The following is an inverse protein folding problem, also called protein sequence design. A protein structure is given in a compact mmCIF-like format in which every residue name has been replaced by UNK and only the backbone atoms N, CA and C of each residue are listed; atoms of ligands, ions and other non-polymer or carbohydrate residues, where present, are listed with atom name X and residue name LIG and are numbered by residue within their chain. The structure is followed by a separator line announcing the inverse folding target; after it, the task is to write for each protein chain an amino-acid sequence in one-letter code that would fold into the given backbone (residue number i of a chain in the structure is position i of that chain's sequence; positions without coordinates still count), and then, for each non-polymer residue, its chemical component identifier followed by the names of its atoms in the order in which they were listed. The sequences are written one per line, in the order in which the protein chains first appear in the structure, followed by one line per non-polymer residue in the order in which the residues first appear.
data_IF_267924072146
#
_entry.id   IF_267924072146
#
_cell.length_a   1.000
_cell.length_b   1.000
_cell.length_c   1.000
_cell.angle_alpha   90.00
_cell.angle_beta   90.00
_cell.angle_gamma   90.00
#
_symmetry.space_group_name_H-M   'P 1'
#
loop_
_entity.id
_entity.type
_entity.pdbx_description
1 polymer ?
#
# COMPACT_ATOMS: atom_id res chain seq x y z
N UNK A 1 25.01 -3.02 -11.28
CA UNK A 1 23.84 -2.22 -11.78
C UNK A 1 22.66 -2.08 -10.69
N UNK A 2 22.52 -0.66 -10.41
CA UNK A 2 21.15 -0.33 -9.48
C UNK A 2 20.08 -0.61 -10.03
N UNK A 3 19.53 -1.70 -9.31
CA UNK A 3 18.17 -1.90 -9.65
C UNK A 3 16.87 -1.02 -9.43
N UNK A 4 16.16 -0.13 -10.43
CA UNK A 4 15.24 0.27 -9.81
C UNK A 4 13.80 -0.17 -9.92
N UNK A 5 12.61 -0.22 -8.89
CA UNK A 5 11.41 -0.25 -8.98
C UNK A 5 10.81 0.78 -8.56
N UNK A 6 9.57 0.98 -9.27
CA UNK A 6 8.84 1.66 -9.26
C UNK A 6 7.18 0.96 -9.26
N UNK A 7 6.25 1.39 -7.85
CA UNK A 7 5.30 0.62 -7.31
C UNK A 7 4.31 1.69 -6.99
N UNK A 8 3.12 1.83 -7.66
CA UNK A 8 2.03 2.78 -7.28
C UNK A 8 1.10 2.23 -6.21
N UNK A 9 1.82 2.81 -5.08
CA UNK A 9 1.01 2.09 -3.73
C UNK A 9 -0.20 2.73 -3.33
N UNK A 10 -0.66 3.63 -3.66
CA UNK A 10 -1.89 3.76 -3.14
C UNK A 10 -2.34 5.13 -4.14
N UNK A 11 -3.88 6.13 -3.38
CA UNK A 11 -4.12 7.65 -4.06
C UNK A 11 -4.66 8.06 -3.02
N UNK A 12 -5.27 9.27 -3.35
CA UNK A 12 -5.62 10.15 -2.53
C UNK A 12 -6.27 11.33 -3.33
N UNK A 13 -7.24 12.01 -2.92
CA UNK A 13 -7.91 13.43 -3.66
C UNK A 13 -8.08 14.13 -3.14
N UNK A 14 -7.17 15.56 -4.03
CA UNK A 14 -6.73 16.79 -3.65
C UNK A 14 -8.06 17.52 -3.76
N UNK A 15 -8.78 18.27 -2.73
CA UNK A 15 -9.79 18.64 -2.53
C UNK A 15 -9.66 20.33 -2.06
N UNK A 16 -9.59 21.10 -2.96
CA UNK A 16 -8.93 22.80 -2.68
C UNK A 16 -10.16 23.56 -2.37
N UNK A 17 -11.19 23.26 -2.95
CA UNK A 17 -12.64 24.14 -3.36
C UNK A 17 -12.83 25.03 -4.21
N UNK A 18 -11.67 25.46 -4.84
CA UNK A 18 -11.82 26.26 -6.05
C UNK A 18 -11.61 25.12 -7.36
N UNK A 19 -10.88 24.24 -7.22
CA UNK A 19 -10.54 23.15 -8.17
C UNK A 19 -11.79 21.94 -8.07
N UNK A 20 -11.83 20.93 -9.26
CA UNK A 20 -12.56 20.23 -9.32
C UNK A 20 -11.97 18.74 -8.70
N UNK A 21 -12.42 18.22 -7.77
CA UNK A 21 -11.55 16.96 -7.19
C UNK A 21 -10.54 16.27 -8.00
N UNK A 22 -9.35 15.89 -7.95
CA UNK A 22 -8.78 15.80 -8.24
C UNK A 22 -7.94 14.24 -7.72
N UNK A 23 -8.00 12.89 -8.59
CA UNK A 23 -6.98 12.24 -8.12
C UNK A 23 -5.76 12.13 -8.36
N UNK A 24 -4.89 11.76 -7.31
CA UNK A 24 -3.33 12.01 -7.40
C UNK A 24 -2.93 10.59 -6.63
N UNK A 25 -2.31 9.49 -7.77
CA UNK A 25 -1.58 8.59 -7.72
C UNK A 25 -0.21 8.63 -6.42
N UNK A 26 0.18 7.58 -5.72
CA UNK A 26 1.35 7.62 -5.19
C UNK A 26 1.98 6.56 -5.40
N UNK A 27 3.62 6.93 -5.82
CA UNK A 27 4.44 6.29 -6.61
C UNK A 27 5.88 6.09 -5.74
N UNK A 28 5.75 4.49 -5.06
CA UNK A 28 7.60 4.59 -4.30
C UNK A 28 8.22 4.18 -5.15
N UNK A 29 9.41 4.61 -5.52
CA UNK A 29 10.31 4.34 -6.16
C UNK A 29 11.39 3.82 -5.30
N UNK A 30 12.49 2.86 -5.54
CA UNK A 30 12.92 2.57 -4.79
C UNK A 30 14.30 2.28 -6.10
N UNK A 31 15.50 2.65 -5.57
CA UNK A 31 16.97 2.13 -6.34
C UNK A 31 17.79 1.28 -5.20
N UNK A 32 18.40 0.95 -5.46
CA UNK A 32 19.65 -0.52 -5.42
C UNK A 32 20.44 0.79 -4.63
N UNK A 33 20.82 -0.34 -3.43
CA UNK A 33 21.55 0.65 -2.44
C UNK A 33 20.48 1.11 -1.13
N UNK A 34 19.26 0.92 -1.00
CA UNK A 34 18.71 0.63 -0.02
C UNK A 34 17.98 2.52 -0.13
N UNK A 35 18.19 2.87 -1.26
CA UNK A 35 17.14 4.60 -1.38
C UNK A 35 16.07 4.20 -1.93
N UNK A 36 14.86 5.33 -1.37
CA UNK A 36 13.10 5.10 -1.82
C UNK A 36 12.93 6.33 -1.07
N UNK A 37 11.88 6.92 -1.86
CA UNK A 37 11.33 7.62 -2.20
C UNK A 37 9.64 8.00 -2.32
N UNK A 38 8.78 8.85 -2.59
CA UNK A 38 7.17 8.64 -2.90
C UNK A 38 7.04 9.81 -3.45
N UNK A 39 6.79 9.81 -5.01
CA UNK A 39 6.34 10.37 -5.76
C UNK A 39 4.45 10.55 -5.97
N UNK A 40 3.99 11.61 -5.97
CA UNK A 40 2.32 11.93 -6.04
C UNK A 40 2.20 12.44 -8.07
N UNK A 41 1.58 11.84 -8.23
CA UNK A 41 1.36 11.67 -9.93
C UNK A 41 0.12 11.94 -9.88
N UNK A 42 -0.95 12.43 -10.88
CA UNK A 42 -2.36 13.10 -11.29
C UNK A 42 -2.43 11.89 -12.46
N UNK A 43 -3.15 11.42 -12.50
CA UNK A 43 -3.50 10.63 -13.92
C UNK A 43 -3.09 11.10 -15.08
N UNK A 44 -3.25 12.25 -15.33
CA UNK A 44 -2.80 13.16 -16.43
C UNK A 44 -1.00 13.43 -16.73
N UNK A 45 -0.38 13.16 -15.39
CA UNK A 45 0.73 13.11 -15.46
C UNK A 45 1.57 11.41 -16.27
N UNK A 46 0.85 10.47 -15.95
CA UNK A 46 1.47 9.28 -16.50
C UNK A 46 0.47 9.18 -17.88
N UNK A 47 -0.19 9.74 -18.74
CA UNK A 47 -1.05 10.29 -19.66
C UNK A 47 0.11 10.72 -20.50
N UNK A 48 0.72 11.91 -20.23
CA UNK A 48 1.81 12.65 -20.83
C UNK A 48 2.96 11.94 -20.94
N UNK A 49 3.30 10.80 -19.65
CA UNK A 49 4.96 10.62 -19.60
C UNK A 49 4.51 9.01 -20.88
N UNK A 50 3.33 8.77 -21.22
CA UNK A 50 3.00 7.33 -21.58
C UNK A 50 3.36 7.98 -23.40
N UNK A 51 2.40 9.30 -23.85
CA UNK A 51 2.64 10.05 -25.12
C UNK A 51 3.69 10.60 -25.63
N UNK A 52 4.82 11.22 -23.99
CA UNK A 52 5.96 11.53 -24.42
C UNK A 52 7.19 10.07 -24.88
N UNK A 53 7.36 8.89 -24.27
CA UNK A 53 7.66 7.77 -24.26
C UNK A 53 7.58 7.11 -25.83
N UNK A 54 6.00 6.96 -26.20
CA UNK A 54 5.86 6.66 -27.28
C UNK A 54 6.58 7.36 -28.96
N UNK A 55 6.33 8.61 -28.45
CA UNK A 55 7.45 9.83 -29.50
C UNK A 55 8.79 9.01 -29.35
N UNK A 56 9.47 8.73 -28.49
CA UNK A 56 10.77 8.49 -28.58
C UNK A 56 10.75 7.39 -28.44
N UNK A 57 10.41 5.98 -28.37
CA UNK A 57 10.72 5.04 -28.13
C UNK A 57 9.40 3.82 -29.44
N UNK A 58 8.16 4.78 -29.92
CA UNK A 58 8.15 4.26 -30.93
C UNK A 58 6.61 2.66 -30.39
N UNK A 59 6.91 1.95 -30.79
CA UNK A 59 6.03 1.01 -30.49
C UNK A 59 6.45 -0.18 -29.31
N UNK A 60 7.49 0.62 -28.99
CA UNK A 60 8.08 -0.35 -27.72
C UNK A 60 7.77 0.03 -26.60
N UNK A 61 6.68 0.93 -26.27
CA UNK A 61 6.07 1.15 -25.24
C UNK A 61 4.55 0.86 -25.39
N UNK A 62 4.13 0.50 -24.31
CA UNK A 62 2.55 -0.05 -24.15
C UNK A 62 2.03 0.84 -23.79
N UNK A 63 0.89 0.38 -24.54
CA UNK A 63 -0.11 1.65 -24.06
C UNK A 63 -0.81 2.52 -23.13
N UNK A 64 -0.37 3.32 -22.33
CA UNK A 64 -1.30 3.84 -21.21
C UNK A 64 -1.95 3.19 -20.85
N UNK A 65 -2.58 2.80 -19.62
CA UNK A 65 -4.20 2.63 -19.64
C UNK A 65 -5.11 3.83 -19.53
N UNK A 66 -6.70 3.93 -20.59
CA UNK A 66 -6.62 5.31 -20.67
C UNK A 66 -7.65 5.45 -19.02
N UNK A 67 -8.02 6.73 -19.17
CA UNK A 67 -8.81 7.22 -17.93
C UNK A 67 -10.28 6.64 -17.75
N UNK A 68 -10.51 5.40 -17.00
CA UNK A 68 -11.46 4.79 -16.76
C UNK A 68 -12.45 4.39 -15.56
N UNK A 69 -12.09 5.24 -14.46
CA UNK A 69 -12.50 5.46 -13.53
C UNK A 69 -12.82 6.36 -13.09
N UNK A 70 -13.77 6.17 -11.75
CA UNK A 70 -15.11 7.19 -11.14
C UNK A 70 -14.81 7.34 -10.04
N UNK A 71 -14.57 8.95 -9.54
CA UNK A 71 -13.94 9.23 -8.17
C UNK A 71 -15.27 8.88 -6.98
N UNK A 72 -16.46 8.58 -7.36
CA UNK A 72 -17.32 8.09 -6.44
C UNK A 72 -17.49 6.62 -6.49
N UNK A 73 -16.28 5.67 -6.98
CA UNK A 73 -16.50 4.45 -6.61
C UNK A 73 -15.02 4.25 -6.24
N UNK A 74 -14.53 4.28 -5.13
CA UNK A 74 -13.22 3.83 -4.92
C UNK A 74 -12.69 2.52 -5.30
N UNK A 75 -13.49 1.03 -5.68
CA UNK A 75 -12.71 0.02 -6.35
C UNK A 75 -12.02 0.60 -7.91
N UNK A 76 -12.91 1.59 -8.53
CA UNK A 76 -12.52 1.86 -9.65
C UNK A 76 -11.44 2.66 -9.91
N UNK A 77 -10.93 3.25 -9.01
CA UNK A 77 -9.97 3.84 -8.41
C UNK A 77 -8.65 2.97 -8.23
N UNK A 78 -8.78 2.31 -7.73
CA UNK A 78 -7.74 0.81 -7.04
C UNK A 78 -7.53 0.19 -8.58
N UNK A 79 -8.95 0.05 -9.14
CA UNK A 79 -8.96 -1.41 -10.12
C UNK A 79 -6.96 -0.02 -11.50
N UNK A 80 -7.53 1.15 -11.21
CA UNK A 80 -6.92 1.86 -11.84
C UNK A 80 -5.88 2.11 -11.52
N UNK A 81 -5.05 2.67 -10.30
CA UNK A 81 -4.23 2.01 -9.50
C UNK A 81 -3.41 0.97 -10.12
N UNK A 82 -3.86 -0.11 -9.97
CA UNK A 82 -3.05 -1.88 -10.12
C UNK A 82 -3.30 -1.55 -11.87
N UNK A 83 -4.02 -1.08 -12.67
CA UNK A 83 -3.37 -1.50 -14.35
C UNK A 83 -2.52 -0.12 -14.60
N UNK A 84 -1.99 1.08 -13.83
CA UNK A 84 -1.06 1.87 -13.93
C UNK A 84 0.63 0.94 -13.59
N UNK A 85 0.01 0.96 -11.96
CA UNK A 85 1.27 0.13 -11.45
C UNK A 85 1.82 -1.13 -12.69
N UNK A 86 1.26 -1.91 -12.71
CA UNK A 86 1.39 -3.11 -13.92
C UNK A 86 1.91 -1.99 -15.59
N UNK A 87 1.59 -1.42 -16.00
CA UNK A 87 1.95 -0.59 -17.40
C UNK A 87 3.23 -0.08 -16.56
N UNK A 88 3.74 0.53 -15.36
CA UNK A 88 5.19 1.33 -15.13
C UNK A 88 5.91 -0.05 -15.15
N UNK A 89 5.60 -1.37 -14.74
CA UNK A 89 6.38 -2.74 -14.32
C UNK A 89 6.55 -2.97 -15.98
N UNK A 90 5.83 -2.59 -16.84
CA UNK A 90 6.11 -3.00 -18.23
C UNK A 90 7.33 -2.21 -18.95
N UNK A 91 6.99 -0.59 -18.48
CA UNK A 91 7.94 0.33 -18.74
C UNK A 91 9.35 -0.10 -18.09
N UNK A 92 9.65 -0.80 -16.84
CA UNK A 92 10.83 -1.01 -16.54
C UNK A 92 11.44 -2.70 -17.04
N UNK A 93 11.08 -2.81 -17.92
CA UNK A 93 11.15 -3.87 -18.53
C UNK A 93 12.54 -3.73 -19.62
N UNK A 94 12.38 -2.61 -20.17
CA UNK A 94 13.08 -2.00 -21.46
C UNK A 94 14.06 -0.46 -20.79
N UNK A 95 15.43 -1.04 -20.57
CA UNK A 95 16.76 -0.36 -20.13
C UNK A 95 16.41 1.08 -20.64
N UNK A 96 16.62 1.39 -21.62
CA UNK A 96 16.55 2.56 -22.77
C UNK A 96 15.48 3.66 -21.98
N UNK A 97 14.13 3.02 -21.32
CA UNK A 97 13.16 3.99 -21.10
C UNK A 97 13.29 4.47 -19.57
N UNK A 98 13.60 3.43 -18.87
CA UNK A 98 13.63 3.98 -17.43
C UNK A 98 14.96 4.54 -17.05
N UNK A 99 15.84 4.76 -18.35
CA UNK A 99 16.92 5.44 -17.84
C UNK A 99 16.75 7.03 -19.35
N UNK A 100 15.39 7.16 -19.65
CA UNK A 100 15.22 8.29 -20.19
C UNK A 100 15.45 9.45 -19.09
N UNK A 101 15.38 10.48 -19.60
CA UNK A 101 15.49 11.90 -19.05
C UNK A 101 14.03 11.60 -18.19
N UNK A 102 12.89 11.62 -19.46
CA UNK A 102 11.69 11.81 -19.38
C UNK A 102 10.94 10.93 -18.20
N UNK A 103 11.35 10.22 -18.19
CA UNK A 103 11.42 8.88 -17.21
C UNK A 103 12.18 9.12 -15.69
N UNK A 104 12.95 9.35 -15.77
CA UNK A 104 13.84 10.08 -14.31
C UNK A 104 13.05 10.98 -13.61
N UNK A 105 12.49 12.30 -14.68
CA UNK A 105 12.09 13.47 -14.20
C UNK A 105 10.50 12.93 -13.38
N UNK A 106 9.81 12.20 -13.86
CA UNK A 106 8.45 11.90 -13.69
C UNK A 106 8.79 10.69 -12.80
N UNK A 107 9.74 10.25 -11.92
CA UNK A 107 10.13 9.55 -10.75
C UNK A 107 10.63 10.10 -9.76
N UNK A 108 11.22 11.83 -9.84
CA UNK A 108 12.28 11.92 -8.87
C UNK A 108 11.50 13.45 -8.75
N UNK A 109 11.16 14.42 -9.84
CA UNK A 109 10.74 15.75 -9.47
C UNK A 109 9.20 15.61 -8.75
N UNK A 110 9.92 16.65 -7.27
CA UNK A 110 9.03 16.99 -6.36
C UNK A 110 8.90 15.83 -5.24
N UNK A 111 9.87 15.08 -5.68
CA UNK A 111 9.71 13.43 -4.55
C UNK A 111 9.47 14.12 -3.18
N UNK A 112 8.84 13.49 -2.61
CA UNK A 112 8.29 13.09 -0.52
C UNK A 112 7.58 14.51 -0.65
N UNK A 113 7.22 15.35 -2.11
CA UNK A 113 6.06 16.47 -1.75
C UNK A 113 4.93 16.38 -2.20
N UNK A 114 3.85 16.08 -1.14
CA UNK A 114 2.40 15.64 -1.00
C UNK A 114 1.84 17.06 -1.70
N UNK A 115 1.33 16.80 -2.83
CA UNK A 115 0.22 18.06 -2.81
C UNK A 115 -0.48 18.70 -1.61
N UNK A 116 -0.97 20.21 -2.04
CA UNK A 116 -1.48 21.13 -0.99
C UNK A 116 -3.16 20.26 -1.32
N UNK A 117 -3.41 20.02 0.42
CA UNK A 117 -5.41 19.18 0.16
C UNK A 117 -5.28 18.08 -0.09
N UNK A 118 -4.46 17.28 -0.27
CA UNK A 118 -4.18 15.69 -0.22
C UNK A 118 -4.97 15.15 0.59
N UNK A 119 -5.93 14.80 0.61
CA UNK A 119 -6.42 13.56 1.52
C UNK A 119 -6.95 12.30 1.17
N UNK A 120 -5.84 11.90 2.10
CA UNK A 120 -5.69 10.12 1.72
C UNK A 120 -7.06 9.29 1.69
N UNK A 121 -7.54 9.11 0.40
CA UNK A 121 -8.36 8.15 0.63
C UNK A 121 -8.25 6.55 0.59
N UNK A 122 -6.84 6.11 0.74
CA UNK A 122 -6.46 4.30 0.64
C UNK A 122 -4.62 4.29 0.87
N UNK A 123 -4.86 4.48 2.09
CA UNK A 123 -3.59 4.06 2.38
C UNK A 123 -3.33 3.18 3.48
N UNK A 124 -2.44 1.86 3.50
CA UNK A 124 -1.66 1.60 4.97
C UNK A 124 -0.40 2.00 4.25
N UNK A 125 -0.33 3.27 5.55
CA UNK A 125 1.57 3.35 5.09
C UNK A 125 1.87 3.76 6.99
N UNK A 126 2.48 2.96 7.43
CA UNK A 126 2.75 3.59 9.21
C UNK A 126 2.90 5.10 9.19
N UNK A 127 1.95 5.59 9.54
CA UNK A 127 2.22 7.05 9.98
C UNK A 127 3.08 7.75 10.57
N UNK A 128 4.83 7.72 9.89
CA UNK A 128 5.86 8.10 10.59
C UNK A 128 5.74 9.47 9.97
N UNK A 129 5.77 9.88 8.54
CA UNK A 129 5.63 11.07 7.55
C UNK A 129 4.82 12.44 8.30
N UNK A 130 3.30 11.75 8.54
CA UNK A 130 2.35 13.32 8.95
C UNK A 130 2.25 13.59 9.82
N UNK A 131 3.21 14.05 10.85
CA UNK A 131 2.97 14.36 12.03
C UNK A 131 3.12 15.95 11.55
N UNK A 132 1.55 16.17 12.21
CA UNK A 132 0.99 17.77 12.46
C UNK A 132 -0.86 17.85 11.93
N UNK A 133 -1.54 17.44 12.71
CA UNK A 133 -3.01 18.52 12.21
C UNK A 133 -4.10 17.20 12.61
N UNK A 134 -4.01 17.13 13.96
CA UNK A 134 -5.70 16.89 14.99
C UNK A 134 -6.20 15.35 14.52
N UNK A 135 -5.50 14.40 14.91
CA UNK A 135 -6.47 13.11 15.49
C UNK A 135 -6.12 13.04 16.58
N UNK A 136 -6.21 13.55 18.29
CA UNK A 136 -5.97 13.21 19.54
C UNK A 136 -6.85 13.59 19.93
N UNK A 137 -7.82 12.62 20.35
CA UNK A 137 -8.47 11.90 21.37
C UNK A 137 -9.27 10.78 21.44
N UNK A 138 -8.73 9.58 21.49
CA UNK A 138 -8.89 8.14 21.82
C UNK A 138 -8.26 7.70 22.09
N UNK A 139 -7.78 7.69 23.56
CA UNK A 139 -7.29 6.91 24.61
C UNK A 139 -6.97 5.67 24.11
N UNK A 140 -6.03 5.26 23.59
CA UNK A 140 -5.66 3.78 23.55
C UNK A 140 -5.36 2.90 24.97
N UNK A 141 -5.82 3.60 26.27
CA UNK A 141 -5.47 2.73 27.20
C UNK A 141 -6.38 2.51 28.52
N UNK A 142 -7.26 2.20 27.49
CA UNK A 142 -8.73 1.53 28.59
C UNK A 142 -9.26 0.63 27.80
N UNK A 143 -8.64 -0.47 26.86
CA UNK A 143 -9.02 -1.70 26.54
C UNK A 143 -8.24 -3.18 27.03
N UNK A 144 -6.99 -2.86 27.83
CA UNK A 144 -6.67 -3.76 28.34
C UNK A 144 -6.05 -4.07 29.70
N UNK A 145 -7.23 -3.29 30.88
CA UNK A 145 -7.01 -3.88 32.28
C UNK A 145 -8.92 -3.93 32.70
N UNK A 146 -9.03 -4.94 33.21
CA UNK A 146 -10.52 -5.37 33.87
C UNK A 146 -10.80 -6.53 32.68
N UNK A 147 -10.51 -7.71 33.55
CA UNK A 147 -11.08 -8.45 34.41
C UNK A 147 -10.11 -9.34 34.87
N UNK A 148 -9.12 -9.13 35.99
CA UNK A 148 -8.56 -10.31 36.50
C UNK A 148 -9.73 -10.56 37.86
N UNK A 149 -10.43 -11.38 38.02
CA UNK A 149 -11.13 -11.65 39.07
C UNK A 149 -10.68 -12.98 39.94
N UNK A 150 -9.73 -12.98 40.63
CA UNK A 150 -9.11 -14.34 41.49
C UNK A 150 -9.82 -13.95 42.50
N UNK A 151 -10.33 -15.35 42.67
CA UNK A 151 -11.03 -15.46 44.15
C UNK A 151 -10.80 -16.98 44.66
N UNK A 152 -9.83 -17.27 45.54
CA UNK A 152 -9.63 -18.13 46.42
C UNK A 152 -9.97 -18.90 47.73
N UNK A 153 -10.64 -19.70 47.52
CA UNK A 153 -11.41 -20.86 48.39
C UNK A 153 -12.75 -21.09 48.50
N UNK A 154 -12.52 -22.46 47.83
CA UNK A 154 -14.04 -23.07 48.87
C UNK A 154 -13.37 -24.47 48.73
N UNK A 155 -13.09 -25.04 49.40
CA UNK A 155 -12.32 -26.48 49.52
C UNK A 155 -13.69 -27.80 50.08
N UNK A 156 -13.23 -29.29 50.12
CA UNK A 156 -14.56 -29.76 50.01
C UNK A 156 -15.68 -30.34 49.47
N UNK A 157 -15.72 -31.98 48.99
CA UNK A 157 -15.42 -32.78 49.59
C UNK A 157 -15.70 -34.00 48.18
N UNK A 158 -14.82 -34.98 48.48
CA UNK A 158 -14.65 -36.05 47.66
C UNK A 158 -15.65 -37.16 47.78
N UNK A 159 -16.01 -38.17 46.55
CA UNK A 159 -16.14 -39.57 46.61
C UNK A 159 -15.26 -40.38 45.69
N UNK A 160 -14.58 -41.09 45.65
CA UNK A 160 -14.25 -42.09 45.09
C UNK A 160 -15.04 -43.40 44.30
N UNK A 161 -15.42 -43.59 43.47
CA UNK A 161 -15.21 -45.39 42.98
C UNK A 161 -14.38 -45.51 41.76
N UNK A 162 -13.50 -45.85 41.88
CA UNK A 162 -12.88 -47.05 41.31
C UNK A 162 -13.71 -48.03 40.55
N UNK A 163 -12.85 -48.35 39.12
CA UNK A 163 -12.73 -49.43 38.78
C UNK A 163 -11.59 -49.25 37.35
N UNK A 164 -10.79 -49.76 37.45
CA UNK A 164 -9.76 -50.94 37.46
C UNK A 164 -10.23 -51.30 35.73
N UNK A 165 -9.56 -51.93 34.67
CA UNK A 165 -8.12 -52.16 35.03
C UNK A 165 -7.70 -52.32 33.40
N UNK A 166 -6.49 -52.35 32.94
CA UNK A 166 -5.48 -53.36 31.85
C UNK A 166 -6.11 -53.17 30.33
N UNK A 167 -4.85 -53.30 29.52
CA UNK A 167 -3.67 -53.47 29.16
C UNK A 167 -3.13 -53.29 28.08
N UNK A 168 -1.93 -52.76 28.01
CA UNK A 168 -0.69 -52.69 26.83
C UNK A 168 -1.56 -53.39 25.51
N UNK A 169 -0.64 -52.62 24.42
CA UNK A 169 0.41 -53.27 23.32
C UNK A 169 -0.07 -52.42 22.07
N UNK A 170 1.12 -51.40 21.88
CA UNK A 170 2.69 -51.66 20.90
C UNK A 170 2.27 -53.26 19.80
N UNK A 171 1.84 -52.09 18.18
CA UNK A 171 2.67 -52.62 17.32
C UNK A 171 2.00 -51.88 16.20
N UNK A 172 2.16 -51.24 15.29
CA UNK A 172 3.61 -51.13 14.24
C UNK A 172 2.93 -51.71 12.89
N UNK A 173 3.22 -51.47 12.11
CA UNK A 173 3.11 -52.07 10.52
C UNK A 173 1.74 -52.03 9.93
N UNK A 174 1.74 -51.51 8.57
CA UNK A 174 2.76 -51.31 7.28
C UNK A 174 2.11 -49.57 6.48
#
# INVERSE_FOLDING_TARGET
MATLSVLITGFGVVRDGAQPDCVVFLGTVQQGGGSSWTVYRPFEAFQRLGQQLSMIFGQAVPACPPRMFDLRFPDSVEKARVDLSMWIMQLLQHPPIYQSHVFVDFVSADANVPPPGLQSAGMAVPAAAARGGNIGDLDMDEMFDSTTDDDPRSHDELHDDDVSDGLLSVSQRF
#
